data_IF_708474275557
#
_entry.id   IF_708474275557
#
_cell.length_a   1.000
_cell.length_b   1.000
_cell.length_c   1.000
_cell.angle_alpha   90.00
_cell.angle_beta   90.00
_cell.angle_gamma   90.00
#
_symmetry.space_group_name_H-M   'P 1'
#
loop_
_entity.id
_entity.type
_entity.pdbx_description
1 polymer ?
#
# COMPACT_ATOMS: atom_id res chain seq x y z
N UNK A 1 8.95 -3.05 -20.23
CA UNK A 1 7.75 -2.15 -20.05
C UNK A 1 8.79 -1.07 -20.16
N UNK A 2 8.34 0.23 -20.45
CA UNK A 2 8.96 1.54 -20.74
C UNK A 2 9.75 1.92 -20.21
N UNK A 3 11.27 2.42 -20.19
CA UNK A 3 11.93 2.94 -19.41
C UNK A 3 11.64 3.97 -18.22
N UNK A 4 10.80 4.64 -18.67
CA UNK A 4 10.09 5.64 -17.91
C UNK A 4 9.22 5.26 -17.12
N UNK A 5 8.57 3.86 -17.06
CA UNK A 5 7.62 3.13 -16.38
C UNK A 5 8.11 2.55 -15.23
N UNK A 6 9.96 2.08 -15.64
CA UNK A 6 10.24 1.53 -14.82
C UNK A 6 11.15 2.20 -13.67
N UNK A 7 11.62 3.52 -14.03
CA UNK A 7 11.92 3.94 -13.24
C UNK A 7 11.14 5.09 -12.34
N UNK A 8 10.13 5.51 -13.07
CA UNK A 8 9.09 6.08 -11.78
C UNK A 8 8.47 4.82 -10.66
N UNK A 9 8.30 4.04 -11.31
CA UNK A 9 8.26 2.35 -10.64
C UNK A 9 9.21 2.20 -9.30
N UNK A 10 10.11 2.06 -9.67
CA UNK A 10 11.64 2.26 -8.63
C UNK A 10 11.11 3.35 -7.44
N UNK A 11 10.97 4.88 -8.18
CA UNK A 11 11.20 5.86 -7.01
C UNK A 11 10.08 5.71 -6.68
N UNK A 12 8.35 5.69 -7.14
CA UNK A 12 7.70 5.56 -6.03
C UNK A 12 7.64 4.46 -4.51
N UNK A 13 7.99 3.13 -5.50
CA UNK A 13 8.33 2.14 -4.24
C UNK A 13 9.50 2.75 -3.11
N UNK A 14 10.50 3.13 -3.72
CA UNK A 14 11.30 4.09 -2.78
C UNK A 14 11.02 4.72 -1.50
N UNK A 15 10.17 5.85 -2.56
CA UNK A 15 9.36 6.86 -1.52
C UNK A 15 8.51 6.07 -0.24
N UNK A 16 7.73 4.99 -0.72
CA UNK A 16 7.13 4.43 -0.04
C UNK A 16 7.55 4.03 1.03
N UNK A 17 9.15 2.79 0.85
CA UNK A 17 9.12 2.46 1.96
C UNK A 17 9.68 3.64 2.94
N UNK A 18 10.50 4.46 2.38
CA UNK A 18 11.14 5.45 3.13
C UNK A 18 9.82 6.27 4.17
N UNK A 19 8.63 6.01 3.71
CA UNK A 19 7.49 6.76 4.14
C UNK A 19 6.71 5.93 5.33
N UNK A 20 6.81 4.51 4.95
CA UNK A 20 5.98 3.37 5.74
C UNK A 20 7.16 3.41 7.32
N UNK A 21 8.73 2.98 6.55
CA UNK A 21 9.08 3.02 7.67
C UNK A 21 9.33 3.95 8.76
N UNK A 22 8.73 5.68 8.69
CA UNK A 22 8.67 6.55 9.26
C UNK A 22 7.46 6.24 9.91
N UNK A 23 6.36 5.82 9.74
CA UNK A 23 5.33 5.92 9.97
C UNK A 23 5.26 4.85 11.08
N UNK A 24 6.29 3.36 10.86
CA UNK A 24 6.30 1.87 11.43
C UNK A 24 6.82 2.78 12.66
N UNK A 25 7.84 3.65 12.32
CA UNK A 25 8.65 4.11 14.20
C UNK A 25 7.56 4.81 14.94
N UNK A 26 6.92 5.37 14.47
CA UNK A 26 6.04 5.98 15.39
C UNK A 26 4.98 5.08 16.23
N UNK A 27 4.36 4.08 15.16
CA UNK A 27 3.12 3.46 15.43
C UNK A 27 3.85 2.12 16.67
N UNK A 28 5.35 1.56 16.50
CA UNK A 28 5.92 0.83 17.31
C UNK A 28 5.98 0.78 18.66
N UNK A 29 5.26 2.26 18.51
CA UNK A 29 5.51 2.71 20.06
C UNK A 29 4.30 2.64 20.99
N UNK A 30 3.24 2.75 20.17
CA UNK A 30 1.72 2.21 20.48
C UNK A 30 1.57 0.83 20.76
N UNK A 31 1.77 -0.09 19.72
CA UNK A 31 1.38 -1.43 19.48
C UNK A 31 2.22 -2.27 18.77
N UNK A 32 2.64 -3.70 19.29
CA UNK A 32 3.35 -4.55 18.43
C UNK A 32 2.86 -4.59 17.02
N UNK A 33 1.52 -5.32 16.62
CA UNK A 33 0.98 -5.22 15.48
C UNK A 33 0.87 -4.25 14.29
N UNK A 34 1.45 -3.03 14.98
CA UNK A 34 1.87 -2.01 13.99
C UNK A 34 2.84 -2.21 12.97
N UNK A 35 3.90 -2.81 13.22
CA UNK A 35 4.86 -2.98 12.31
C UNK A 35 5.06 -4.23 11.44
N UNK A 36 3.81 -5.61 11.98
CA UNK A 36 3.35 -6.23 11.10
C UNK A 36 2.45 -5.76 9.84
N UNK A 37 1.19 -4.75 10.38
CA UNK A 37 0.74 -4.57 9.17
C UNK A 37 1.45 -3.35 8.27
N UNK A 38 2.40 -2.56 8.98
CA UNK A 38 2.84 -1.81 7.80
C UNK A 38 4.22 -2.62 6.46
N UNK A 39 4.65 -3.45 7.49
CA UNK A 39 5.43 -4.48 6.35
C UNK A 39 4.18 -5.35 5.44
N UNK A 40 3.27 -5.22 5.84
CA UNK A 40 2.07 -6.29 5.29
C UNK A 40 2.18 -5.20 3.73
N UNK A 41 2.03 -3.87 4.71
CA UNK A 41 0.55 -3.24 3.20
C UNK A 41 1.95 -3.01 2.69
N UNK A 42 3.28 -2.24 2.79
CA UNK A 42 4.29 -1.91 1.94
C UNK A 42 4.88 -3.33 0.86
N UNK A 43 4.32 -4.70 1.21
CA UNK A 43 4.55 -5.72 0.45
C UNK A 43 3.67 -5.83 -0.67
N UNK A 44 2.40 -5.54 -0.22
CA UNK A 44 1.00 -5.60 -0.65
C UNK A 44 0.95 -4.67 -2.47
N UNK A 45 0.95 -3.42 -1.85
CA UNK A 45 1.56 -2.15 -2.80
C UNK A 45 2.57 -2.44 -3.51
N UNK A 46 4.17 -2.58 -2.87
CA UNK A 46 5.06 -2.78 -3.85
C UNK A 46 4.89 -4.25 -4.53
N UNK A 47 4.25 -5.15 -4.88
CA UNK A 47 4.21 -6.15 -5.64
C UNK A 47 3.20 -5.50 -7.11
N UNK A 48 2.58 -4.02 -6.76
CA UNK A 48 2.02 -3.79 -7.84
C UNK A 48 3.28 -3.20 -9.00
N UNK A 49 2.58 -2.62 -10.34
CA UNK A 49 2.92 -2.42 -11.21
C UNK A 49 3.15 -0.94 -11.26
N UNK A 50 2.61 -0.30 -10.28
CA UNK A 50 3.07 1.06 -10.25
C UNK A 50 2.40 2.23 -11.14
N UNK A 51 1.54 1.80 -11.98
CA UNK A 51 0.93 2.30 -13.08
C UNK A 51 0.41 3.58 -12.77
N UNK A 52 -0.45 3.56 -12.03
CA UNK A 52 -1.00 5.01 -11.71
C UNK A 52 -0.45 5.77 -11.12
N UNK A 53 0.12 6.07 -10.41
CA UNK A 53 1.22 7.02 -9.94
C UNK A 53 2.06 6.95 -11.02
N UNK A 54 2.80 6.14 -11.91
CA UNK A 54 3.74 6.62 -13.02
C UNK A 54 2.96 7.14 -13.73
N UNK A 55 1.32 6.95 -14.67
CA UNK A 55 0.46 7.90 -15.07
C UNK A 55 0.17 9.33 -14.79
N UNK A 56 0.01 9.66 -13.57
CA UNK A 56 -0.29 11.05 -12.91
C UNK A 56 1.10 11.58 -12.52
N UNK A 57 2.23 11.04 -12.37
CA UNK A 57 3.92 11.38 -12.50
C UNK A 57 4.13 11.83 -14.64
N UNK A 58 3.57 11.20 -15.31
CA UNK A 58 3.72 11.48 -16.51
C UNK A 58 2.62 12.21 -16.94
N UNK A 59 1.35 12.61 -16.74
CA UNK A 59 0.45 13.48 -16.42
C UNK A 59 1.05 14.58 -16.62
N UNK A 60 1.88 15.29 -15.52
CA UNK A 60 2.53 16.09 -15.11
C UNK A 60 3.81 16.31 -15.85
N UNK A 61 4.86 15.65 -16.38
CA UNK A 61 6.04 15.63 -17.04
C UNK A 61 5.35 15.91 -18.70
N UNK A 62 4.54 16.00 -19.08
CA UNK A 62 4.22 16.14 -20.02
C UNK A 62 4.12 17.75 -20.49
N UNK A 63 3.57 18.50 -19.00
CA UNK A 63 3.45 19.52 -19.14
C UNK A 63 4.47 20.55 -18.14
N UNK A 64 5.80 19.72 -18.34
CA UNK A 64 7.27 20.65 -17.87
C UNK A 64 8.18 20.47 -18.83
N UNK A 65 9.30 21.76 -18.95
CA UNK A 65 10.35 21.14 -19.80
C UNK A 65 11.16 20.13 -19.33
N UNK A 66 11.01 19.48 -18.37
CA UNK A 66 12.19 18.24 -18.02
C UNK A 66 10.92 17.55 -17.00
N UNK A 67 11.15 16.15 -17.26
CA UNK A 67 10.41 15.09 -15.94
C UNK A 67 11.35 15.60 -14.87
N UNK A 68 10.57 15.50 -13.71
CA UNK A 68 10.91 15.60 -12.13
C UNK A 68 10.67 14.75 -11.00
N UNK A 69 10.72 14.73 -9.96
CA UNK A 69 10.65 13.69 -8.95
C UNK A 69 9.48 14.69 -7.90
N UNK A 70 9.45 15.81 -8.35
CA UNK A 70 7.95 16.28 -7.69
C UNK A 70 7.04 15.77 -7.74
N UNK A 71 6.01 14.61 -8.37
CA UNK A 71 5.44 14.10 -8.70
C UNK A 71 5.16 12.41 -7.59
N UNK A 72 6.48 12.24 -7.54
CA UNK A 72 6.47 11.12 -6.63
C UNK A 72 5.87 10.52 -5.46
N UNK A 73 5.77 11.23 -4.18
CA UNK A 73 4.82 11.39 -3.67
C UNK A 73 3.30 11.29 -3.98
N UNK A 74 2.69 12.13 -4.79
CA UNK A 74 1.35 11.85 -5.18
C UNK A 74 1.20 10.85 -6.19
N UNK A 75 2.31 10.01 -6.87
CA UNK A 75 2.19 8.64 -7.20
C UNK A 75 2.25 7.76 -6.21
N UNK A 76 2.75 7.61 -5.24
CA UNK A 76 3.02 6.56 -3.95
C UNK A 76 1.28 6.98 -3.22
N UNK A 77 0.55 8.19 -2.81
CA UNK A 77 -0.56 8.22 -2.28
C UNK A 77 -1.56 7.45 -3.40
N UNK A 78 -1.47 7.38 -4.61
CA UNK A 78 -2.27 7.08 -5.67
C UNK A 78 -2.06 5.19 -5.78
N UNK A 79 -1.33 5.49 -5.22
CA UNK A 79 -0.84 3.94 -5.24
C UNK A 79 -1.49 3.20 -3.99
N UNK A 80 -1.10 4.01 -3.24
CA UNK A 80 -1.75 3.24 -1.70
C UNK A 80 -3.54 3.47 -1.70
N UNK A 81 -3.86 4.24 -2.17
CA UNK A 81 -5.33 4.35 -2.27
C UNK A 81 -5.72 2.97 -3.20
N UNK A 82 -4.99 2.74 -4.16
CA UNK A 82 -5.40 1.21 -5.12
C UNK A 82 -5.52 0.07 -3.96
N UNK A 83 -4.26 0.13 -3.36
CA UNK A 83 -3.84 -0.46 -2.42
C UNK A 83 -5.37 -1.34 -1.56
N UNK A 84 -5.57 -0.05 -0.86
CA UNK A 84 -6.70 0.20 -0.14
C UNK A 84 -8.09 -0.55 -0.42
N UNK A 85 -8.31 0.25 -1.97
CA UNK A 85 -9.99 -0.64 -2.53
C UNK A 85 -9.03 -1.88 -2.81
N UNK A 86 -8.14 -2.37 -3.36
CA UNK A 86 -8.09 -3.85 -3.43
C UNK A 86 -8.54 -4.68 -2.09
N UNK A 87 -7.72 -4.23 -1.36
CA UNK A 87 -7.78 -5.01 -0.22
C UNK A 87 -8.81 -5.21 0.03
N UNK A 88 -9.74 -4.20 0.43
CA UNK A 88 -11.15 -4.32 0.81
C UNK A 88 -11.97 -4.83 -0.41
N UNK A 89 -11.47 -4.94 -1.44
CA UNK A 89 -12.19 -5.77 -2.57
C UNK A 89 -11.88 -7.22 -2.86
N UNK A 90 -11.16 -7.52 -2.42
CA UNK A 90 -10.60 -9.35 -1.67
C UNK A 90 -11.66 -9.67 -0.51
N UNK A 91 -12.02 -8.82 0.02
CA UNK A 91 -12.54 -9.34 1.25
C UNK A 91 -14.51 -9.46 0.65
N UNK A 92 -14.81 -8.25 -0.06
CA UNK A 92 -16.25 -8.01 -0.79
C UNK A 92 -16.43 -9.22 -1.53
N UNK A 93 -15.34 -9.53 -2.50
CA UNK A 93 -15.41 -10.49 -3.43
C UNK A 93 -14.93 -12.08 -2.65
N UNK A 94 -14.20 -12.25 -1.57
CA UNK A 94 -13.92 -13.09 -1.10
C UNK A 94 -12.79 -14.22 -1.72
N UNK A 95 -11.92 -13.48 -2.09
CA UNK A 95 -10.60 -13.56 -3.11
C UNK A 95 -9.78 -14.09 -2.47
N UNK A 96 -9.23 -15.29 -1.87
CA UNK A 96 -8.68 -15.86 -1.32
C UNK A 96 -6.86 -15.91 -2.08
N UNK A 97 -6.56 -14.77 -2.85
CA UNK A 97 -5.80 -14.82 -3.73
C UNK A 97 -5.48 -13.66 -4.51
N UNK A 98 -4.39 -12.93 -4.52
CA UNK A 98 -4.35 -11.87 -5.60
C UNK A 98 -2.49 -11.71 -5.97
N UNK A 99 -2.71 -11.45 -7.18
CA UNK A 99 -1.38 -11.59 -7.93
C UNK A 99 -0.27 -12.86 -8.17
N UNK A 100 -1.45 -14.20 -7.73
CA UNK A 100 -0.31 -15.36 -7.21
C UNK A 100 -0.09 -15.43 -6.16
N UNK A 101 -0.71 -14.96 -5.20
CA UNK A 101 -0.19 -14.44 -3.70
C UNK A 101 -1.61 -14.54 -2.62
N UNK A 102 -1.44 -15.40 -1.67
CA UNK A 102 -2.64 -15.05 -0.88
C UNK A 102 -3.16 -13.81 -0.49
N UNK A 103 -4.54 -13.21 -0.69
CA UNK A 103 -4.88 -12.42 -0.49
C UNK A 103 -4.10 -11.87 1.26
N UNK A 104 -4.45 -10.23 1.48
CA UNK A 104 -4.30 -9.54 2.63
C UNK A 104 -5.13 -10.38 3.85
N UNK A 105 -6.54 -10.95 3.61
CA UNK A 105 -7.28 -11.26 4.97
C UNK A 105 -6.97 -12.67 4.73
N UNK A 106 -6.89 -13.33 3.72
CA UNK A 106 -6.48 -14.78 3.91
C UNK A 106 -5.07 -15.38 4.41
N UNK A 107 -4.00 -14.30 4.65
CA UNK A 107 -2.59 -14.43 4.97
C UNK A 107 -2.92 -14.08 6.19
N UNK A 108 -3.82 -12.98 7.14
CA UNK A 108 -4.33 -12.50 8.49
C UNK A 108 -4.67 -14.23 8.89
N UNK A 109 -6.06 -14.21 8.09
CA UNK A 109 -6.98 -15.90 8.40
C UNK A 109 -5.55 -16.98 8.92
N UNK A 110 -4.73 -17.00 7.70
CA UNK A 110 -3.54 -18.39 8.48
C UNK A 110 -2.95 -18.05 9.65
N UNK A 111 -2.67 -16.69 9.73
CA UNK A 111 -1.72 -16.41 10.77
C UNK A 111 -2.90 -16.63 12.00
N UNK A 112 -3.30 -16.33 11.84
CA UNK A 112 -4.56 -16.46 13.11
C UNK A 112 -5.00 -17.90 13.57
N UNK A 113 -4.73 -18.74 12.41
CA UNK A 113 -5.42 -20.32 12.60
C UNK A 113 -3.44 -20.73 12.90
N UNK A 114 -2.54 -20.79 12.71
CA UNK A 114 -1.24 -20.80 13.12
C UNK A 114 -1.27 -20.10 14.99
N UNK A 115 -1.84 -19.03 15.00
CA UNK A 115 -1.76 -18.77 16.67
C UNK A 115 -3.20 -19.41 17.52
N UNK A 116 -3.89 -20.48 16.79
CA UNK A 116 -4.86 -21.26 17.31
C UNK A 116 -6.30 -20.24 17.81
N UNK A 117 -6.52 -19.12 17.63
CA UNK A 117 -7.36 -18.04 17.33
C UNK A 117 -8.72 -18.48 16.86
N UNK A 118 -9.54 -18.49 18.11
CA UNK A 118 -11.11 -18.76 18.15
C UNK A 118 -12.12 -18.81 16.91
N UNK A 119 -11.60 -17.22 16.29
CA UNK A 119 -12.08 -16.90 15.38
C UNK A 119 -11.56 -16.41 14.26
N UNK A 120 -10.14 -17.37 13.96
CA UNK A 120 -9.61 -16.90 12.49
C UNK A 120 -10.13 -16.33 11.74
N UNK A 121 -11.19 -16.64 11.34
CA UNK A 121 -11.57 -16.01 9.44
C UNK A 121 -12.16 -14.48 10.19
N UNK A 122 -13.14 -14.63 11.12
CA UNK A 122 -13.40 -13.44 11.66
C UNK A 122 -12.34 -11.99 11.68
N UNK A 123 -11.41 -12.84 12.13
CA UNK A 123 -9.92 -11.76 12.54
C UNK A 123 -9.12 -11.69 11.59
N UNK A 124 -9.16 -12.51 10.35
CA UNK A 124 -8.49 -12.21 9.31
C UNK A 124 -9.08 -11.22 8.46
N UNK A 125 -10.54 -10.93 8.07
CA UNK A 125 -11.43 -10.10 7.11
C UNK A 125 -11.15 -8.71 8.24
N UNK A 126 -11.46 -8.93 9.69
CA UNK A 126 -11.11 -7.42 10.40
C UNK A 126 -10.12 -7.28 10.48
N UNK A 127 -8.75 -7.43 10.35
CA UNK A 127 -7.83 -6.86 10.63
C UNK A 127 -7.63 -6.35 8.73
N UNK A 128 -8.05 -7.10 7.67
CA UNK A 128 -7.47 -6.66 6.65
C UNK A 128 -8.34 -5.12 6.25
N UNK A 129 -9.61 -5.15 6.88
CA UNK A 129 -10.67 -3.87 7.31
C UNK A 129 -9.45 -3.18 7.45
N UNK A 130 -9.21 -3.22 8.82
CA UNK A 130 -8.13 -1.82 8.81
C UNK A 130 -6.70 -2.24 8.48
N UNK A 131 -6.68 -2.58 8.16
CA UNK A 131 -5.64 -2.54 6.52
C UNK A 131 -5.79 -1.80 5.27
N UNK A 132 -6.45 -1.55 5.07
CA UNK A 132 -7.14 -1.05 4.06
C UNK A 132 -7.67 0.21 4.05
N UNK A 133 -8.54 0.59 5.90
CA UNK A 133 -8.53 1.98 6.00
C UNK A 133 -7.26 2.55 6.43
N UNK A 134 -6.72 1.89 7.44
CA UNK A 134 -4.92 2.86 7.32
C UNK A 134 -4.07 3.02 6.07
N UNK A 135 -4.25 2.41 4.94
CA UNK A 135 -3.77 2.51 3.23
C UNK A 135 -4.36 3.78 3.54
N UNK A 136 -6.00 4.15 3.04
CA UNK A 136 -6.86 5.11 3.15
C UNK A 136 -5.97 6.35 3.61
N UNK A 137 -5.96 6.24 4.95
CA UNK A 137 -5.45 7.52 5.84
C UNK A 137 -3.89 7.85 5.72
N UNK A 138 -3.05 6.82 5.27
CA UNK A 138 -1.81 6.87 5.08
C UNK A 138 -1.70 7.79 3.68
N UNK A 139 -2.58 7.38 2.49
CA UNK A 139 -2.24 8.00 1.57
C UNK A 139 -2.67 9.50 1.46
N UNK A 140 -3.66 9.62 2.32
CA UNK A 140 -4.33 11.29 2.60
C UNK A 140 -3.17 11.95 3.67
N UNK A 141 -2.47 11.35 4.23
CA UNK A 141 -1.07 11.77 5.10
C UNK A 141 0.10 12.02 3.85
N UNK A 142 0.18 11.37 3.06
CA UNK A 142 0.75 11.77 1.95
C UNK A 142 0.76 12.73 1.19
N UNK A 143 -0.81 13.24 1.06
CA UNK A 143 -1.03 14.04 0.47
C UNK A 143 -0.84 15.27 1.44
N UNK A 144 -1.23 15.41 2.42
CA UNK A 144 -1.35 16.41 3.54
C UNK A 144 -0.15 17.24 3.43
N UNK A 145 1.12 16.26 3.68
CA UNK A 145 2.26 17.01 3.84
C UNK A 145 2.95 17.29 2.69
N UNK A 146 2.29 17.34 1.29
CA UNK A 146 2.90 17.60 -0.24
C UNK A 146 1.45 18.66 -0.59
N UNK A 147 1.84 19.79 -0.30
CA UNK A 147 0.97 20.80 -1.47
C UNK A 147 1.86 20.93 -1.84
N UNK A 148 1.28 20.52 -3.51
CA UNK A 148 2.05 20.00 -4.63
C UNK A 148 1.89 21.52 -5.70
#
# INVERSE_FOLDING_TARGET
MNRYFTGKREKITAYLRGFLDNVQKNFSAIHPLGADLIDRLFRFTAEGKMLRGALACLGYDLFRNSADDSMISLGAAIELFQSALLIHDDIMDRDVSRRGKPSLFYHYQQKALNENLSDAFHAGESLAICAGDAAFFLAYEILGKNPF
#
